data_IF_606806797971
#
_entry.id   IF_606806797971
#
_cell.length_a   1.000
_cell.length_b   1.000
_cell.length_c   1.000
_cell.angle_alpha   90.00
_cell.angle_beta   90.00
_cell.angle_gamma   90.00
#
_symmetry.space_group_name_H-M   'P 1'
#
loop_
_entity.id
_entity.type
_entity.pdbx_description
1 polymer ?
#
# COMPACT_ATOMS: atom_id res chain seq x y z
N UNK A 1 -25.39 43.79 -6.06
CA UNK A 1 -24.48 43.16 -5.28
C UNK A 1 -24.61 43.14 -3.60
N UNK A 2 -25.20 41.82 -3.63
CA UNK A 2 -25.75 42.34 -1.90
C UNK A 2 -26.30 40.72 -1.43
N UNK A 3 -26.06 39.68 -2.02
CA UNK A 3 -25.87 38.21 -2.01
C UNK A 3 -25.35 37.34 -1.15
N UNK A 4 -23.84 37.92 -1.81
CA UNK A 4 -23.25 36.77 -1.04
C UNK A 4 -22.67 37.16 0.68
N UNK A 5 -22.61 38.35 1.00
CA UNK A 5 -22.14 38.24 2.76
C UNK A 5 -22.45 38.15 3.35
N UNK A 6 -23.94 37.21 3.45
CA UNK A 6 -24.85 36.46 4.80
C UNK A 6 -24.41 35.27 5.03
N UNK A 7 -23.91 34.44 4.03
CA UNK A 7 -23.86 33.34 4.41
C UNK A 7 -22.35 33.25 4.70
N UNK A 8 -21.48 34.03 5.00
CA UNK A 8 -19.81 34.13 5.34
C UNK A 8 -19.85 34.44 6.96
N UNK A 9 -21.24 35.50 7.18
CA UNK A 9 -21.13 35.45 8.52
C UNK A 9 -22.30 34.89 9.19
N UNK A 10 -23.32 33.81 8.49
CA UNK A 10 -23.79 32.95 9.60
C UNK A 10 -22.46 31.81 9.70
N UNK A 11 -21.85 31.06 8.78
CA UNK A 11 -20.92 30.16 9.08
C UNK A 11 -19.41 30.41 10.36
N UNK A 12 -19.29 32.05 9.90
CA UNK A 12 -18.11 32.66 11.22
C UNK A 12 -19.15 32.56 12.69
N UNK A 13 -20.59 33.05 12.88
CA UNK A 13 -20.95 32.83 13.71
C UNK A 13 -20.88 30.82 14.67
N UNK A 14 -21.25 29.81 14.08
CA UNK A 14 -21.01 28.66 14.44
C UNK A 14 -19.78 28.30 15.02
N UNK A 15 -18.56 28.91 14.25
CA UNK A 15 -17.28 28.29 14.26
C UNK A 15 -16.78 28.78 16.14
N UNK A 16 -17.53 30.18 16.42
CA UNK A 16 -17.79 30.49 17.79
C UNK A 16 -17.95 29.85 19.11
N UNK A 17 -18.92 28.91 18.44
CA UNK A 17 -19.51 27.84 19.38
C UNK A 17 -19.55 26.02 19.11
N UNK A 18 -18.08 26.28 18.24
CA UNK A 18 -17.38 24.99 18.78
C UNK A 18 -16.99 24.62 20.41
N UNK A 19 -17.71 23.47 20.52
CA UNK A 19 -16.73 23.18 22.20
C UNK A 19 -15.42 22.72 21.81
N UNK A 20 -15.04 23.25 22.91
CA UNK A 20 -13.30 23.27 23.14
C UNK A 20 -13.14 21.37 22.59
N UNK A 21 -11.56 21.09 22.28
CA UNK A 21 -11.65 19.95 21.63
C UNK A 21 -11.67 19.16 23.09
N UNK A 22 -12.90 18.40 22.71
CA UNK A 22 -13.39 17.19 23.20
C UNK A 22 -12.38 16.08 23.57
N UNK A 23 -11.99 16.00 25.15
CA UNK A 23 -10.50 15.08 25.43
C UNK A 23 -11.02 13.25 24.60
N UNK A 24 -10.55 12.79 24.76
CA UNK A 24 -10.25 11.25 23.25
C UNK A 24 -11.04 10.29 23.94
N UNK A 25 -11.49 10.65 25.64
CA UNK A 25 -13.22 8.96 26.13
C UNK A 25 -14.54 9.79 25.67
N UNK A 26 -14.60 10.35 24.56
CA UNK A 26 -16.08 10.77 24.02
C UNK A 26 -16.08 9.65 22.69
N UNK A 27 -15.32 9.37 22.20
CA UNK A 27 -14.98 8.78 20.59
C UNK A 27 -15.63 7.17 20.82
N UNK A 28 -15.79 6.60 22.12
CA UNK A 28 -16.47 5.07 22.11
C UNK A 28 -17.84 4.72 22.17
N UNK A 29 -18.63 6.40 22.64
CA UNK A 29 -20.23 6.24 22.86
C UNK A 29 -20.74 6.48 21.68
N UNK A 30 -20.16 7.29 20.25
CA UNK A 30 -20.51 7.24 19.28
C UNK A 30 -20.76 5.94 17.97
N UNK A 31 -19.72 4.80 18.43
CA UNK A 31 -19.17 3.44 17.50
C UNK A 31 -20.71 2.65 17.71
N UNK A 32 -21.44 3.32 18.34
CA UNK A 32 -22.82 2.00 18.65
C UNK A 32 -24.36 2.72 17.74
N UNK A 33 -24.16 4.20 17.63
CA UNK A 33 -25.12 4.87 17.08
C UNK A 33 -24.97 5.11 14.91
N UNK A 34 -26.19 4.07 14.92
CA UNK A 34 -26.20 3.99 13.28
C UNK A 34 -26.53 4.93 12.50
N UNK A 35 -26.31 6.69 13.19
CA UNK A 35 -27.61 7.53 12.44
C UNK A 35 -26.53 8.76 12.59
N UNK A 36 -27.31 9.12 11.23
CA UNK A 36 -26.65 10.49 10.19
C UNK A 36 -26.09 11.55 10.28
N UNK A 37 -26.13 12.23 11.76
CA UNK A 37 -24.96 12.83 12.46
C UNK A 37 -24.15 12.15 12.17
N UNK A 38 -23.55 11.35 12.58
CA UNK A 38 -22.45 10.36 12.88
C UNK A 38 -21.75 10.70 11.36
N UNK A 39 -22.44 10.45 10.26
CA UNK A 39 -21.83 10.03 8.61
C UNK A 39 -21.55 11.90 8.28
N UNK A 40 -22.54 12.81 8.73
CA UNK A 40 -21.94 14.52 8.49
C UNK A 40 -21.18 15.05 9.29
N UNK A 41 -20.62 14.63 10.59
CA UNK A 41 -19.38 14.42 11.27
C UNK A 41 -18.03 14.11 10.98
N UNK A 42 -18.41 13.22 10.16
CA UNK A 42 -17.43 12.23 9.53
C UNK A 42 -16.92 12.79 8.27
N UNK A 43 -17.92 12.90 7.37
CA UNK A 43 -17.60 14.18 5.90
C UNK A 43 -16.69 15.67 6.89
N UNK A 44 -17.02 16.08 7.53
CA UNK A 44 -16.66 17.48 8.11
C UNK A 44 -15.19 17.13 8.73
N UNK A 45 -14.91 16.32 9.55
CA UNK A 45 -13.74 15.40 9.59
C UNK A 45 -12.95 15.71 8.63
N UNK A 46 -13.13 14.42 7.78
CA UNK A 46 -12.13 14.44 6.59
C UNK A 46 -12.04 15.52 5.57
N UNK A 47 -13.01 16.94 5.77
CA UNK A 47 -12.75 17.76 4.93
C UNK A 47 -11.69 18.72 5.68
N UNK A 48 -11.99 18.23 7.02
CA UNK A 48 -10.57 19.14 7.55
C UNK A 48 -9.36 18.55 8.06
N UNK A 49 -9.35 17.31 7.67
CA UNK A 49 -8.06 16.62 7.28
C UNK A 49 -7.12 17.06 6.34
N UNK A 50 -8.21 16.99 5.00
CA UNK A 50 -7.81 17.16 3.86
C UNK A 50 -7.27 19.09 3.97
N UNK A 51 -8.12 19.35 4.33
CA UNK A 51 -7.59 21.14 4.76
C UNK A 51 -6.49 21.62 5.36
N UNK A 52 -6.07 20.69 6.26
CA UNK A 52 -4.51 20.31 7.13
C UNK A 52 -3.55 19.83 5.84
N UNK A 53 -3.84 18.95 5.28
CA UNK A 53 -2.86 18.23 4.46
C UNK A 53 -2.64 19.29 3.31
N UNK A 54 -3.67 20.02 2.81
CA UNK A 54 -3.27 20.44 1.66
C UNK A 54 -2.35 21.86 2.04
N UNK A 55 -2.73 22.67 3.49
CA UNK A 55 -2.21 23.70 3.96
C UNK A 55 -0.50 23.37 4.17
N UNK A 56 0.10 21.88 4.46
CA UNK A 56 1.09 21.68 4.93
C UNK A 56 1.91 21.54 3.33
N UNK A 57 1.32 20.84 2.39
CA UNK A 57 1.31 20.87 1.01
C UNK A 57 1.99 22.34 0.29
N UNK A 58 0.92 23.18 0.33
CA UNK A 58 0.89 24.54 -0.02
C UNK A 58 2.16 25.25 0.83
N UNK A 59 2.73 25.03 2.24
CA UNK A 59 3.72 25.71 2.64
C UNK A 59 5.01 24.76 2.45
N UNK A 60 5.28 23.25 1.95
CA UNK A 60 5.80 23.08 1.61
C UNK A 60 6.92 23.23 0.23
N UNK A 61 5.85 23.40 -0.75
CA UNK A 61 5.50 23.83 -1.90
C UNK A 61 6.75 25.11 -2.19
N UNK A 62 6.18 26.06 -1.31
CA UNK A 62 6.67 27.48 -1.46
C UNK A 62 8.15 27.49 -0.80
N UNK A 63 8.47 26.55 0.40
CA UNK A 63 9.45 26.96 1.59
C UNK A 63 10.61 25.64 0.87
N UNK A 64 10.30 25.34 -0.34
CA UNK A 64 11.37 24.06 -1.12
C UNK A 64 11.87 22.85 0.08
N UNK A 65 11.33 23.15 1.06
CA UNK A 65 11.42 22.05 2.10
C UNK A 65 11.52 20.57 1.95
N UNK A 66 12.08 19.62 2.57
CA UNK A 66 11.75 18.47 2.42
C UNK A 66 10.82 17.51 3.33
N UNK A 67 10.13 16.93 3.00
CA UNK A 67 9.46 16.32 3.51
C UNK A 67 9.11 14.65 4.23
N UNK A 68 9.05 14.12 5.02
CA UNK A 68 9.42 12.60 5.31
C UNK A 68 8.16 12.11 4.99
N UNK A 69 8.42 11.29 3.80
CA UNK A 69 6.75 10.19 3.37
C UNK A 69 7.54 8.50 3.41
N UNK A 70 6.41 8.05 4.04
CA UNK A 70 6.57 6.88 4.10
C UNK A 70 7.31 6.10 2.79
N UNK A 71 8.28 5.21 2.88
CA UNK A 71 8.60 4.54 1.16
C UNK A 71 7.52 3.82 0.86
N UNK A 72 6.81 3.20 1.47
CA UNK A 72 6.04 2.19 1.04
C UNK A 72 4.64 3.29 0.20
N UNK A 73 3.75 4.15 0.81
CA UNK A 73 3.05 5.06 0.19
C UNK A 73 3.36 5.92 -0.87
N UNK A 74 5.06 6.24 -0.63
CA UNK A 74 5.72 6.86 -2.02
C UNK A 74 5.42 5.91 -3.06
N UNK A 75 6.11 4.37 -2.92
CA UNK A 75 6.24 3.60 -4.02
C UNK A 75 4.47 3.34 -4.62
N UNK A 76 3.63 3.18 -3.86
CA UNK A 76 2.41 2.93 -3.82
C UNK A 76 1.89 4.25 -4.46
N UNK A 77 2.33 5.54 -4.88
CA UNK A 77 2.00 6.01 -5.40
C UNK A 77 2.73 7.09 -6.93
N UNK A 78 3.66 5.72 -7.12
CA UNK A 78 3.49 5.59 -8.83
C UNK A 78 2.98 5.10 -9.60
N UNK A 79 1.99 4.40 -9.70
CA UNK A 79 0.55 3.93 -10.68
C UNK A 79 0.05 5.41 -11.02
N UNK A 80 0.03 4.76 -12.60
CA UNK A 80 -0.65 5.62 -13.51
C UNK A 80 -2.25 6.02 -12.84
N UNK A 81 -2.37 7.33 -13.25
CA UNK A 81 -4.19 7.37 -12.75
C UNK A 81 -4.78 6.92 -13.71
N UNK A 82 -4.45 6.89 -15.22
CA UNK A 82 -5.47 5.90 -15.89
C UNK A 82 -5.51 4.94 -16.62
N UNK A 83 -4.56 3.56 -16.23
CA UNK A 83 -4.74 2.44 -16.57
C UNK A 83 -4.28 1.94 -15.41
N UNK A 84 -3.51 2.05 -14.20
CA UNK A 84 -3.94 1.70 -12.73
C UNK A 84 -2.19 0.77 -12.91
N UNK A 85 -1.68 0.70 -14.03
CA UNK A 85 -0.11 0.11 -13.50
C UNK A 85 0.76 1.18 -13.33
N UNK A 86 2.05 0.48 -13.08
CA UNK A 86 3.36 1.12 -12.50
C UNK A 86 4.00 2.16 -13.49
N UNK A 87 4.11 3.35 -13.22
CA UNK A 87 4.79 3.90 -14.23
C UNK A 87 6.34 4.03 -14.08
N UNK A 88 6.94 3.51 -13.02
CA UNK A 88 8.02 3.12 -12.84
C UNK A 88 8.98 2.01 -12.49
N UNK A 89 8.66 0.96 -13.32
CA UNK A 89 9.40 0.00 -13.64
C UNK A 89 11.27 -0.02 -13.80
N UNK A 90 11.57 1.45 -13.74
CA UNK A 90 13.04 1.83 -13.69
C UNK A 90 13.30 1.84 -12.17
N UNK A 91 12.24 2.06 -11.04
CA UNK A 91 12.99 1.51 -9.80
C UNK A 91 12.99 0.05 -9.61
N UNK A 92 12.34 -1.05 -10.58
CA UNK A 92 12.48 -2.31 -10.51
C UNK A 92 13.54 -2.93 -11.33
N UNK A 93 14.00 -2.49 -11.94
CA UNK A 93 15.39 -2.82 -12.86
C UNK A 93 16.65 -2.24 -11.43
N UNK A 94 16.31 -1.09 -11.07
CA UNK A 94 17.75 -0.69 -10.02
C UNK A 94 17.30 -1.73 -8.80
N UNK A 95 16.15 -1.84 -8.29
CA UNK A 95 16.25 -3.11 -7.12
C UNK A 95 16.58 -4.51 -7.82
N UNK A 96 16.45 -5.00 -8.66
CA UNK A 96 17.21 -6.30 -8.89
C UNK A 96 18.35 -5.99 -9.13
N UNK A 97 19.46 -5.27 -9.83
CA UNK A 97 20.37 -4.78 -9.74
C UNK A 97 21.44 -4.71 -8.21
N UNK A 98 20.88 -4.44 -7.68
CA UNK A 98 20.75 -4.04 -6.34
C UNK A 98 21.20 -5.45 -5.70
N UNK A 99 20.03 -6.21 -6.11
CA UNK A 99 19.76 -7.70 -5.49
C UNK A 99 21.11 -8.47 -5.67
N UNK A 100 20.88 -8.18 -7.18
CA UNK A 100 21.89 -9.35 -7.95
C UNK A 100 23.41 -9.38 -7.20
N UNK A 101 23.92 -7.98 -6.96
CA UNK A 101 24.77 -7.87 -6.40
C UNK A 101 24.71 -8.51 -4.94
N UNK A 102 24.39 -8.03 -4.04
CA UNK A 102 24.19 -8.64 -2.54
C UNK A 102 23.26 -10.11 -2.50
N UNK A 103 22.74 -10.60 -3.15
CA UNK A 103 22.12 -11.85 -2.68
C UNK A 103 22.67 -12.68 -3.81
N UNK A 104 23.22 -12.42 -4.92
CA UNK A 104 23.63 -13.39 -6.24
C UNK A 104 22.21 -13.43 -6.97
N UNK A 105 22.13 -13.23 -8.27
CA UNK A 105 21.03 -13.36 -8.84
C UNK A 105 20.90 -14.83 -9.05
N UNK A 106 19.64 -15.41 -9.22
CA UNK A 106 19.26 -17.04 -9.86
C UNK A 106 18.80 -16.43 -11.66
N UNK A 107 19.86 -15.40 -12.48
CA UNK A 107 19.11 -14.81 -13.53
C UNK A 107 18.74 -15.64 -14.59
N UNK A 108 17.65 -15.77 -14.73
CA UNK A 108 17.15 -16.76 -15.70
C UNK A 108 17.20 -15.74 -17.41
N UNK A 109 17.72 -14.96 -17.25
CA UNK A 109 17.56 -13.56 -18.35
C UNK A 109 19.12 -13.92 -18.49
N UNK A 110 19.77 -13.90 -19.75
CA UNK A 110 21.15 -13.40 -20.41
C UNK A 110 22.12 -12.12 -20.09
N UNK A 111 20.91 -11.06 -19.95
CA UNK A 111 21.43 -9.88 -20.12
C UNK A 111 20.58 -9.30 -18.81
N UNK A 112 22.15 -8.01 -18.64
CA UNK A 112 21.56 -6.78 -17.59
C UNK A 112 20.78 -5.72 -17.98
N UNK A 113 19.46 -6.31 -17.65
CA UNK A 113 18.32 -5.51 -17.74
C UNK A 113 18.82 -3.61 -17.14
N UNK A 114 19.59 -3.82 -16.00
CA UNK A 114 20.06 -2.08 -15.87
C UNK A 114 21.05 -1.61 -16.87
N UNK A 115 21.92 -2.34 -17.18
CA UNK A 115 22.75 -1.62 -18.06
C UNK A 115 21.82 -1.40 -19.91
N UNK A 116 21.42 -2.23 -19.91
CA UNK A 116 20.71 -2.37 -21.13
C UNK A 116 19.86 -1.03 -20.85
N UNK A 117 18.66 -0.46 -19.90
CA UNK A 117 18.21 0.16 -19.43
C UNK A 117 18.87 1.47 -19.67
N UNK A 118 19.98 1.58 -19.15
CA UNK A 118 20.98 3.34 -19.02
C UNK A 118 21.49 3.36 -20.34
N UNK A 119 21.59 2.66 -21.03
CA UNK A 119 22.21 2.43 -22.47
C UNK A 119 21.15 3.80 -23.32
N UNK A 120 20.19 2.96 -22.82
CA UNK A 120 18.59 3.33 -24.10
C UNK A 120 18.16 4.47 -23.38
N UNK A 121 18.52 5.26 -22.15
CA UNK A 121 17.83 6.32 -21.74
C UNK A 121 18.74 7.59 -22.12
N UNK A 122 17.95 8.61 -22.51
CA UNK A 122 18.91 10.17 -23.27
C UNK A 122 19.28 10.65 -21.85
N UNK A 123 20.36 10.24 -20.88
CA UNK A 123 20.89 11.03 -19.87
C UNK A 123 22.34 10.09 -19.62
N UNK A 124 22.70 10.57 -18.93
CA UNK A 124 24.06 10.11 -18.29
C UNK A 124 24.07 9.46 -17.79
N UNK A 125 25.37 7.84 -18.29
CA UNK A 125 25.35 6.47 -18.25
C UNK A 125 25.45 6.67 -16.33
N UNK A 126 24.60 6.16 -15.49
CA UNK A 126 25.16 5.78 -14.04
C UNK A 126 25.58 4.49 -13.89
N UNK A 127 26.79 3.94 -13.67
CA UNK A 127 27.56 3.21 -13.56
C UNK A 127 27.00 2.04 -12.23
N UNK A 128 27.02 0.89 -12.53
CA UNK A 128 26.33 -0.35 -11.46
C UNK A 128 27.14 0.37 -9.75
N UNK A 129 28.63 0.89 -9.80
CA UNK A 129 29.53 1.21 -8.28
C UNK A 129 28.87 2.47 -8.04
N UNK A 130 28.51 3.31 -8.96
CA UNK A 130 27.50 4.24 -8.24
C UNK A 130 26.31 4.22 -7.76
N UNK A 131 25.36 3.57 -7.80
CA UNK A 131 24.66 2.43 -7.24
C UNK A 131 24.79 1.90 -6.02
N UNK A 132 25.74 1.14 -5.95
CA UNK A 132 26.13 0.14 -4.51
C UNK A 132 26.81 1.47 -3.83
N UNK A 133 27.56 2.23 -3.85
CA UNK A 133 28.07 3.34 -3.34
C UNK A 133 26.87 3.92 -2.57
N UNK A 134 25.77 4.21 -3.44
CA UNK A 134 24.79 4.87 -2.81
C UNK A 134 23.93 4.12 -1.97
N UNK A 135 23.91 2.95 -2.11
CA UNK A 135 23.29 2.11 -1.53
C UNK A 135 23.97 1.79 0.35
N UNK A 136 25.13 1.55 0.45
CA UNK A 136 26.19 1.22 1.24
C UNK A 136 26.17 2.78 1.77
N UNK A 137 25.84 4.10 1.01
CA UNK A 137 25.81 5.03 1.40
C UNK A 137 24.53 5.42 2.85
N UNK A 138 23.45 5.13 2.12
CA UNK A 138 22.26 5.14 2.64
C UNK A 138 22.59 4.31 3.51
N UNK A 139 22.85 3.00 4.05
CA UNK A 139 22.99 1.94 4.64
C UNK A 139 23.92 2.07 6.14
N UNK A 140 24.64 2.86 5.84
CA UNK A 140 25.44 3.71 7.11
C UNK A 140 24.82 4.73 7.72
N UNK A 141 24.16 6.00 6.67
CA UNK A 141 24.42 7.16 7.57
C UNK A 141 22.45 7.52 7.25
N UNK A 142 22.20 6.60 6.67
CA UNK A 142 20.27 6.74 6.60
C UNK A 142 20.50 7.97 5.34
N UNK A 143 18.70 8.87 5.21
CA UNK A 143 19.18 9.83 4.27
C UNK A 143 18.96 10.93 4.82
N UNK A 144 19.77 11.77 4.07
CA UNK A 144 19.92 13.74 4.56
C UNK A 144 18.84 14.44 3.73
N UNK A 145 19.09 15.72 3.96
CA UNK A 145 18.19 16.43 2.96
C UNK A 145 18.68 16.82 1.74
N UNK A 146 19.50 16.65 1.65
CA UNK A 146 20.42 16.63 -0.01
C UNK A 146 20.24 15.32 -0.61
N UNK A 147 19.80 14.38 -0.29
CA UNK A 147 19.17 13.06 -0.94
C UNK A 147 17.86 13.06 -0.80
N UNK A 148 17.06 13.87 -0.96
CA UNK A 148 16.00 14.53 -0.82
C UNK A 148 15.08 13.95 -2.56
N UNK A 149 14.01 13.09 -2.84
CA UNK A 149 14.01 12.37 -4.12
C UNK A 149 12.55 13.58 -4.37
N UNK A 150 13.09 13.97 -5.92
CA UNK A 150 12.17 15.12 -6.55
C UNK A 150 10.96 14.34 -6.71
N UNK A 151 9.80 15.23 -6.32
CA UNK A 151 8.53 14.61 -6.89
C UNK A 151 7.23 16.05 -7.77
N UNK A 152 6.80 15.89 -8.25
CA UNK A 152 5.70 16.84 -9.21
C UNK A 152 4.79 16.97 -7.73
N UNK A 153 3.92 18.01 -8.31
CA UNK A 153 2.59 17.86 -7.32
C UNK A 153 1.76 16.59 -6.79
N UNK A 154 1.88 16.15 -7.62
CA UNK A 154 1.04 14.44 -7.74
C UNK A 154 1.46 13.89 -6.97
N UNK A 155 2.89 13.89 -5.94
CA UNK A 155 4.04 13.13 -5.60
C UNK A 155 4.33 11.91 -6.81
N UNK A 156 4.13 11.98 -7.25
CA UNK A 156 5.13 11.49 -8.35
C UNK A 156 6.86 11.36 -8.80
N UNK A 157 7.64 10.51 -8.87
CA UNK A 157 8.44 10.62 -8.68
C UNK A 157 9.06 11.45 -10.23
N UNK A 158 10.25 12.61 -10.32
CA UNK A 158 10.53 13.23 -11.10
C UNK A 158 11.81 12.61 -10.99
N UNK A 159 13.07 12.53 -9.73
CA UNK A 159 14.06 12.30 -9.88
C UNK A 159 14.52 11.63 -8.70
N UNK A 160 15.48 11.05 -8.73
CA UNK A 160 15.70 10.13 -7.51
C UNK A 160 15.52 8.25 -7.10
N UNK A 161 15.10 7.85 -8.80
CA UNK A 161 14.51 6.55 -8.67
C UNK A 161 15.87 5.79 -8.21
N UNK A 162 17.19 5.82 -8.38
CA UNK A 162 18.07 5.43 -7.65
C UNK A 162 18.03 5.06 -6.18
N UNK A 163 17.77 6.28 -5.55
CA UNK A 163 17.64 6.65 -4.28
C UNK A 163 16.23 6.14 -3.89
N UNK A 164 15.05 6.26 -4.46
CA UNK A 164 13.81 4.96 -4.07
C UNK A 164 14.13 3.50 -4.40
N UNK A 165 14.67 3.05 -5.00
CA UNK A 165 14.98 1.58 -5.35
C UNK A 165 15.62 0.94 -4.13
N UNK A 166 16.72 2.40 -3.92
CA UNK A 166 17.67 1.44 -2.56
C UNK A 166 16.80 2.02 -0.87
N UNK A 167 15.82 2.56 -0.74
CA UNK A 167 15.35 2.90 0.00
C UNK A 167 14.21 1.47 0.25
N UNK A 168 13.48 0.97 -1.04
CA UNK A 168 12.75 -0.51 -1.03
C UNK A 168 13.61 -1.39 -0.66
N UNK A 169 14.95 -1.61 -1.52
CA UNK A 169 15.58 -2.49 -0.88
C UNK A 169 15.91 -3.00 0.34
N UNK A 170 16.01 -1.85 1.01
CA UNK A 170 16.94 -1.45 2.14
C UNK A 170 15.55 -1.40 3.38
N UNK A 171 14.56 -1.73 2.78
CA UNK A 171 13.24 -1.72 4.26
C UNK A 171 12.86 -0.31 4.64
N UNK A 172 13.51 1.19 4.35
CA UNK A 172 13.73 2.19 4.61
C UNK A 172 12.47 2.31 4.59
N UNK A 173 12.11 3.05 6.40
CA UNK A 173 10.36 3.13 6.49
C UNK A 173 10.23 4.69 6.01
N UNK A 174 10.84 5.54 5.98
CA UNK A 174 10.62 6.94 5.55
C UNK A 174 11.72 7.54 4.41
N UNK A 175 11.49 8.31 3.61
CA UNK A 175 12.39 8.87 2.56
C UNK A 175 12.29 10.59 2.78
N UNK A 176 13.31 11.44 2.88
CA UNK A 176 12.99 12.99 2.37
C UNK A 176 12.41 13.18 0.43
N UNK A 177 11.39 13.54 0.63
CA UNK A 177 10.94 14.13 -0.73
C UNK A 177 10.62 15.70 -0.85
N UNK A 178 11.11 16.53 -2.05
CA UNK A 178 10.43 17.38 -2.02
C UNK A 178 10.05 17.97 -3.45
N UNK A 179 9.09 18.98 -3.04
CA UNK A 179 7.63 18.68 -4.15
C UNK A 179 8.22 19.77 -4.95
N UNK A 180 8.50 20.15 -6.33
CA UNK A 180 8.48 20.77 -7.03
C UNK A 180 7.19 21.23 -8.22
N UNK A 181 7.05 22.60 -7.84
CA UNK A 181 6.09 23.52 -8.91
C UNK A 181 5.33 22.53 -9.88
N UNK A 182 5.84 22.21 -10.62
CA UNK A 182 5.26 21.78 -12.29
C UNK A 182 4.93 20.18 -12.43
N UNK A 183 4.06 19.81 -13.60
CA UNK A 183 3.72 18.15 -13.20
C UNK A 183 3.85 17.70 -14.33
N UNK A 184 5.50 17.72 -14.47
CA UNK A 184 6.35 17.16 -15.34
C UNK A 184 6.29 15.50 -15.24
N UNK A 185 5.74 15.01 -15.93
CA UNK A 185 5.46 12.92 -15.71
C UNK A 185 6.76 12.47 -16.52
N UNK A 186 7.60 12.01 -16.08
CA UNK A 186 8.58 10.75 -16.11
C UNK A 186 8.12 9.70 -16.62
N UNK A 187 8.41 9.12 -17.72
CA UNK A 187 7.53 7.92 -18.29
C UNK A 187 8.84 6.75 -17.95
N UNK A 188 8.40 5.70 -17.27
CA UNK A 188 9.60 4.61 -17.11
C UNK A 188 8.22 3.13 -17.07
N UNK A 189 7.11 3.04 -17.66
CA UNK A 189 6.06 2.44 -17.42
C UNK A 189 6.27 1.79 -18.32
N UNK A 190 6.05 0.21 -18.89
CA UNK A 190 6.11 -0.99 -19.78
C UNK A 190 6.61 -0.71 -21.29
N UNK A 191 5.44 0.73 -21.32
CA UNK A 191 5.39 1.01 -22.67
C UNK A 191 6.75 1.89 -23.11
N UNK A 192 7.59 2.55 -22.29
CA UNK A 192 8.52 3.04 -22.37
C UNK A 192 9.76 1.67 -22.69
N UNK A 193 9.57 0.78 -21.96
CA UNK A 193 10.53 -0.57 -22.42
C UNK A 193 10.36 -1.57 -23.37
N UNK A 194 8.96 -1.31 -23.86
CA UNK A 194 8.64 -1.85 -25.50
C UNK A 194 9.49 -1.24 -26.50
N UNK A 195 9.30 0.54 -26.39
CA UNK A 195 10.22 1.21 -27.30
C UNK A 195 11.72 1.60 -27.64
N UNK A 196 11.79 0.72 -26.39
CA UNK A 196 13.57 0.78 -25.95
C UNK A 196 13.62 -0.58 -26.68
N UNK A 197 14.12 -1.76 -27.37
CA UNK A 197 13.84 -2.80 -27.38
C UNK A 197 13.98 -3.64 -26.20
N UNK A 198 13.14 -3.98 -25.51
CA UNK A 198 13.29 -4.80 -24.50
C UNK A 198 12.57 -5.82 -24.96
N UNK A 199 12.76 -7.00 -25.23
CA UNK A 199 12.24 -8.45 -25.08
C UNK A 199 10.90 -8.66 -24.66
N UNK A 200 9.52 -9.45 -25.22
CA UNK A 200 8.67 -9.83 -24.30
C UNK A 200 8.97 -10.71 -23.18
N UNK A 201 10.23 -11.23 -23.13
CA UNK A 201 10.12 -11.90 -22.00
C UNK A 201 10.93 -11.65 -20.81
N UNK A 202 12.06 -10.21 -21.25
CA UNK A 202 12.08 -9.14 -20.53
C UNK A 202 10.94 -8.63 -19.60
N UNK A 203 10.27 -8.28 -20.57
CA UNK A 203 8.80 -7.29 -19.87
C UNK A 203 8.27 -7.91 -18.72
N UNK A 204 7.93 -9.74 -19.48
CA UNK A 204 7.39 -10.51 -18.33
C UNK A 204 8.19 -11.06 -17.05
N UNK A 205 9.42 -10.95 -17.32
CA UNK A 205 10.14 -11.06 -15.83
C UNK A 205 9.98 -9.92 -14.97
N UNK A 206 10.09 -8.56 -15.45
CA UNK A 206 9.79 -7.17 -14.92
C UNK A 206 8.61 -7.10 -14.44
N UNK A 207 7.43 -7.90 -14.97
CA UNK A 207 6.22 -7.42 -14.65
C UNK A 207 5.88 -8.80 -13.14
N UNK A 208 6.77 -9.84 -13.08
CA UNK A 208 6.93 -10.89 -12.53
C UNK A 208 7.47 -10.27 -10.82
N UNK A 209 8.67 -9.78 -11.47
CA UNK A 209 9.52 -9.22 -10.28
C UNK A 209 9.17 -8.02 -9.29
N UNK A 210 8.40 -7.41 -10.42
CA UNK A 210 7.79 -6.20 -9.71
C UNK A 210 6.40 -6.58 -8.80
N UNK A 211 5.49 -8.03 -9.12
CA UNK A 211 4.78 -8.78 -8.20
C UNK A 211 5.59 -9.63 -7.17
N UNK A 212 6.44 -9.79 -7.37
CA UNK A 212 7.13 -10.92 -6.11
C UNK A 212 8.15 -9.85 -4.93
N UNK A 213 8.32 -8.56 -5.69
CA UNK A 213 9.00 -7.44 -4.52
C UNK A 213 7.88 -6.86 -3.98
N UNK A 214 6.63 -6.33 -4.42
CA UNK A 214 6.02 -5.55 -4.01
C UNK A 214 4.86 -6.97 -3.31
N UNK A 215 4.80 -8.20 -3.25
CA UNK A 215 4.39 -8.98 -2.30
C UNK A 215 5.17 -8.84 -0.83
N UNK A 216 6.71 -8.94 -1.09
CA UNK A 216 7.53 -9.32 -0.33
C UNK A 216 7.94 -7.86 0.86
N UNK A 217 7.88 -7.25 0.35
CA UNK A 217 7.70 -5.17 1.04
C UNK A 217 6.86 -4.84 1.44
N UNK A 218 5.56 -5.99 1.24
CA UNK A 218 3.77 -5.63 2.06
C UNK A 218 3.47 -4.08 1.08
N UNK A 219 4.04 -4.22 -0.20
CA UNK A 219 3.17 -3.18 -1.01
C UNK A 219 1.63 -3.55 -1.51
N UNK A 220 1.10 -4.98 -2.29
CA UNK A 220 0.14 -5.25 -2.43
C UNK A 220 -0.54 -5.71 -0.68
N UNK A 221 -1.41 -5.80 -0.64
CA UNK A 221 -2.23 -6.40 0.28
C UNK A 221 -2.81 -7.58 0.12
N UNK A 222 -2.50 -8.47 1.38
CA UNK A 222 -3.18 -9.90 1.33
C UNK A 222 -4.13 -10.21 2.01
N UNK A 223 -5.16 -10.49 0.86
CA UNK A 223 -6.55 -10.56 1.43
C UNK A 223 -6.89 -12.08 1.68
N UNK A 224 -7.29 -12.67 2.90
CA UNK A 224 -7.29 -13.91 2.95
C UNK A 224 -8.55 -14.27 3.30
N UNK A 225 -9.31 -15.07 2.56
CA UNK A 225 -10.66 -15.75 2.61
C UNK A 225 -10.83 -17.05 3.41
N UNK A 226 -11.39 -17.00 4.56
CA UNK A 226 -11.71 -17.84 5.94
C UNK A 226 -12.01 -19.28 5.01
N UNK A 227 -11.90 -19.95 5.61
CA UNK A 227 -12.71 -21.93 5.39
C UNK A 227 -13.92 -22.00 5.55
N UNK A 228 -14.98 -21.28 6.35
CA UNK A 228 -16.15 -20.64 6.31
C UNK A 228 -16.79 -20.13 5.04
N UNK A 229 -16.12 -19.25 4.42
CA UNK A 229 -16.42 -18.94 3.01
C UNK A 229 -15.70 -20.21 1.61
N UNK A 230 -15.41 -20.96 1.99
CA UNK A 230 -14.48 -21.77 0.79
C UNK A 230 -15.60 -21.77 -0.36
N UNK A 231 -16.86 -22.62 0.07
CA UNK A 231 -17.43 -22.63 -1.15
C UNK A 231 -17.60 -21.45 -2.43
N UNK A 232 -17.28 -20.17 -1.64
CA UNK A 232 -17.50 -18.69 -2.95
C UNK A 232 -16.48 -18.15 -3.06
N UNK A 233 -15.18 -18.39 -2.76
CA UNK A 233 -13.64 -18.72 -2.94
C UNK A 233 -13.53 -17.93 -4.12
N UNK A 234 -13.85 -18.64 -5.41
CA UNK A 234 -13.74 -18.68 -6.73
C UNK A 234 -14.88 -17.50 -7.14
N UNK A 235 -15.76 -17.01 -6.84
CA UNK A 235 -16.56 -16.35 -6.71
C UNK A 235 -16.67 -14.76 -6.30
N UNK A 236 -15.67 -14.73 -5.65
CA UNK A 236 -14.85 -13.71 -4.50
C UNK A 236 -14.17 -12.94 -5.47
N UNK A 237 -13.55 -13.97 -5.78
CA UNK A 237 -11.66 -13.79 -6.76
C UNK A 237 -12.77 -12.81 -8.08
N UNK A 238 -13.55 -13.73 -8.39
CA UNK A 238 -13.96 -12.99 -10.11
C UNK A 238 -14.27 -11.57 -9.85
N UNK A 239 -15.61 -11.31 -8.90
CA UNK A 239 -15.66 -10.44 -8.66
C UNK A 239 -15.04 -9.35 -8.02
N UNK A 240 -13.48 -9.82 -6.99
CA UNK A 240 -12.15 -8.75 -6.95
C UNK A 240 -12.05 -8.24 -7.95
N UNK A 241 -11.53 -8.98 -8.79
CA UNK A 241 -10.88 -9.06 -10.10
C UNK A 241 -11.70 -7.82 -11.32
N UNK A 242 -12.81 -7.83 -11.18
CA UNK A 242 -13.60 -6.46 -11.62
C UNK A 242 -13.36 -5.15 -11.42
N UNK A 243 -12.45 -5.23 -10.31
CA UNK A 243 -12.42 -3.57 -9.74
C UNK A 243 -10.64 -3.75 -9.27
N UNK A 244 -10.15 -4.55 -8.81
CA UNK A 244 -8.40 -4.50 -8.75
C UNK A 244 -7.98 -5.31 -9.21
N UNK A 245 -6.98 -5.33 -9.61
CA UNK A 245 -5.78 -6.49 -10.37
C UNK A 245 -5.19 -7.12 -9.06
N UNK A 246 -5.46 -8.63 -9.31
CA UNK A 246 -4.90 -9.37 -8.67
C UNK A 246 -3.76 -10.21 -8.89
N UNK A 247 -2.64 -9.88 -8.44
CA UNK A 247 -1.40 -10.01 -8.61
C UNK A 247 -0.54 -11.34 -8.27
N UNK A 248 -1.32 -12.25 -7.59
CA UNK A 248 -0.82 -13.74 -7.05
C UNK A 248 -2.39 -14.38 -6.50
N UNK A 249 -2.61 -15.87 -6.93
CA UNK A 249 -3.62 -16.29 -5.87
C UNK A 249 -3.16 -17.44 -5.55
N UNK A 250 -3.09 -18.14 -4.47
CA UNK A 250 -2.36 -18.80 -3.42
C UNK A 250 -3.90 -19.97 -2.69
N UNK A 251 -4.09 -20.80 -2.91
CA UNK A 251 -4.51 -21.84 -2.01
C UNK A 251 -3.71 -22.62 -0.74
N UNK A 252 -3.99 -22.07 0.58
CA UNK A 252 -3.14 -23.26 1.44
C UNK A 252 -3.97 -23.65 2.41
N UNK A 253 -3.50 -25.14 2.64
CA UNK A 253 -3.88 -25.79 3.63
C UNK A 253 -3.06 -26.08 4.77
N UNK A 254 -3.30 -25.43 5.94
CA UNK A 254 -2.47 -24.91 6.83
C UNK A 254 -2.69 -26.09 7.87
N UNK A 255 -1.42 -26.57 8.34
CA UNK A 255 -1.39 -27.72 9.41
C UNK A 255 -1.90 -27.14 10.93
N UNK A 256 -2.35 -25.71 11.36
CA UNK A 256 -2.71 -25.81 11.85
C UNK A 256 -3.33 -24.25 12.59
N UNK A 257 -4.72 -24.25 11.91
CA UNK A 257 -5.54 -22.77 11.69
C UNK A 257 -5.71 -22.19 12.81
N UNK A 258 -5.64 -22.48 14.01
CA UNK A 258 -5.78 -21.56 15.16
C UNK A 258 -4.45 -20.49 15.66
N UNK A 259 -3.42 -21.83 15.17
CA UNK A 259 -2.21 -20.83 15.56
C UNK A 259 -1.68 -19.79 14.41
N UNK A 260 -1.55 -19.95 12.87
CA UNK A 260 -2.20 -19.02 11.88
C UNK A 260 -3.01 -17.90 12.09
N UNK A 261 -3.95 -18.26 12.83
CA UNK A 261 -5.01 -17.28 13.35
C UNK A 261 -4.64 -16.47 13.95
N UNK A 262 -4.11 -16.53 15.74
CA UNK A 262 -3.52 -16.10 16.39
C UNK A 262 -2.07 -15.29 16.32
N UNK A 263 -1.18 -15.60 15.43
CA UNK A 263 0.10 -15.20 14.75
C UNK A 263 -0.34 -14.02 13.93
N UNK A 264 -1.40 -13.95 13.13
CA UNK A 264 -1.86 -13.40 12.12
C UNK A 264 -2.34 -12.09 12.73
N UNK A 265 -3.35 -12.04 13.98
CA UNK A 265 -4.14 -11.45 14.28
C UNK A 265 -3.28 -10.75 15.58
N UNK A 266 -2.05 -10.71 16.01
CA UNK A 266 -1.41 -10.04 16.80
C UNK A 266 -0.60 -8.68 16.00
N UNK A 267 -1.12 -8.93 14.75
CA UNK A 267 -0.68 -7.53 13.90
C UNK A 267 -1.58 -6.22 14.57
N UNK A 268 -2.75 -6.88 14.74
CA UNK A 268 -4.21 -6.54 15.13
C UNK A 268 -4.42 -5.57 16.45
N UNK A 269 -4.80 -4.48 16.94
CA UNK A 269 -5.08 -4.15 17.93
C UNK A 269 -6.36 -4.53 18.59
N UNK A 270 -6.38 -6.35 18.43
CA UNK A 270 -7.81 -6.60 18.95
C UNK A 270 -7.66 -7.67 20.24
N UNK A 271 -8.59 -8.09 21.45
CA UNK A 271 -8.52 -8.83 22.12
C UNK A 271 -8.68 -9.82 22.24
N UNK A 272 -7.61 -11.27 22.56
CA UNK A 272 -7.68 -12.70 22.52
C UNK A 272 -9.26 -13.16 21.97
N UNK A 273 -10.13 -13.06 23.07
CA UNK A 273 -11.46 -13.06 23.16
C UNK A 273 -12.20 -13.38 21.76
N UNK A 274 -11.89 -11.93 21.23
CA UNK A 274 -12.39 -11.83 19.45
C UNK A 274 -12.11 -13.07 18.80
N UNK A 275 -10.31 -13.28 19.01
CA UNK A 275 -9.71 -14.20 18.40
C UNK A 275 -10.29 -15.79 18.16
N UNK A 276 -10.70 -15.58 19.63
CA UNK A 276 -10.95 -17.47 20.21
C UNK A 276 -12.36 -17.18 19.19
N UNK A 277 -13.48 -16.81 19.22
CA UNK A 277 -14.43 -16.73 18.82
C UNK A 277 -13.91 -16.55 16.96
N UNK A 278 -13.33 -16.24 16.63
CA UNK A 278 -13.24 -16.75 15.26
C UNK A 278 -12.67 -18.30 14.79
N UNK A 279 -11.97 -18.35 15.83
CA UNK A 279 -10.98 -19.62 15.73
C UNK A 279 -12.23 -21.01 15.66
N UNK A 280 -13.25 -20.60 17.15
CA UNK A 280 -14.24 -21.72 17.19
C UNK A 280 -15.23 -21.15 15.94
N UNK A 281 -15.67 -20.28 15.30
CA UNK A 281 -16.13 -20.29 14.25
C UNK A 281 -16.04 -20.70 13.18
N UNK A 282 -14.55 -21.62 13.04
CA UNK A 282 -14.25 -22.04 11.77
C UNK A 282 -14.00 -23.73 12.48
N UNK A 283 -14.07 -24.31 13.50
CA UNK A 283 -13.87 -25.29 13.96
C UNK A 283 -15.04 -26.27 13.20
N UNK A 284 -14.30 -27.18 13.41
CA UNK A 284 -14.87 -28.15 11.88
C UNK A 284 -14.60 -28.61 10.66
N UNK A 285 -14.47 -26.82 9.81
CA UNK A 285 -13.68 -26.46 8.92
C UNK A 285 -12.22 -27.27 8.35
N UNK A 286 -12.42 -27.88 6.93
CA UNK A 286 -10.82 -27.99 6.78
C UNK A 286 -10.34 -26.83 6.63
N UNK A 287 -8.97 -26.84 6.82
CA UNK A 287 -8.20 -25.73 7.02
C UNK A 287 -7.86 -25.02 5.76
N UNK A 288 -8.41 -24.70 5.16
CA UNK A 288 -8.08 -24.43 3.51
C UNK A 288 -8.51 -23.15 3.72
N UNK A 289 -7.40 -22.14 3.57
CA UNK A 289 -7.73 -20.57 2.76
C UNK A 289 -6.96 -20.39 1.81
N UNK A 290 -7.27 -19.23 0.76
CA UNK A 290 -7.21 -18.85 -0.49
C UNK A 290 -7.10 -17.13 -0.23
N UNK A 291 -5.55 -16.79 -0.38
CA UNK A 291 -4.64 -15.68 -0.44
C UNK A 291 -5.12 -14.81 -1.79
N UNK A 292 -5.37 -13.65 -1.80
CA UNK A 292 -5.20 -12.64 -2.99
C UNK A 292 -4.54 -11.69 -2.90
N UNK A 293 -2.97 -11.30 -3.54
CA UNK A 293 -2.40 -10.75 -3.31
C UNK A 293 -2.86 -9.26 -4.35
N UNK A 294 -4.17 -8.22 -3.50
CA UNK A 294 -4.59 -7.22 -4.59
C UNK A 294 -3.48 -6.04 -4.47
N UNK A 295 -3.67 -5.08 -5.43
CA UNK A 295 -3.05 -4.02 -5.96
C UNK A 295 -4.14 -3.03 -5.61
N UNK A 296 -3.99 -1.92 -4.77
CA UNK A 296 -4.75 -1.10 -4.47
C UNK A 296 -4.00 0.10 -4.63
N UNK A 297 -4.45 0.32 -5.77
CA UNK A 297 -3.31 2.34 -6.13
C UNK A 297 -3.92 3.51 -5.19
N UNK A 298 -3.18 3.58 -4.65
CA UNK A 298 -3.38 4.91 -4.27
C UNK A 298 -4.14 4.66 -2.92
N UNK A 299 -3.38 3.95 -1.90
CA UNK A 299 -4.61 3.95 -0.80
C UNK A 299 -4.74 4.75 0.33
N UNK A 300 -6.17 5.60 0.56
CA UNK A 300 -6.24 6.16 1.46
C UNK A 300 -6.40 5.62 2.69
N UNK A 301 -5.71 6.05 3.94
CA UNK A 301 -4.80 5.89 4.99
C UNK A 301 -6.04 7.10 6.25
N UNK A 302 -6.39 6.65 7.31
CA UNK A 302 -6.72 7.38 8.26
C UNK A 302 -5.90 7.11 9.31
N UNK A 303 -5.65 7.95 10.48
CA UNK A 303 -4.99 7.00 11.72
C UNK A 303 -5.95 6.62 12.68
N UNK A 304 -5.73 4.87 13.37
CA UNK A 304 -7.23 5.15 14.44
C UNK A 304 -6.65 5.60 16.02
N UNK A 305 -7.29 5.52 17.10
CA UNK A 305 -7.12 6.13 18.38
C UNK A 305 -5.70 5.57 18.79
N UNK A 306 -4.87 4.71 18.40
CA UNK A 306 -3.53 4.30 18.65
C UNK A 306 -2.31 4.71 17.50
N UNK A 307 -3.10 6.13 16.89
CA UNK A 307 -1.91 6.34 15.84
C UNK A 307 -1.50 5.36 14.33
N UNK A 308 -2.04 4.39 14.92
CA UNK A 308 -1.87 3.55 13.62
C UNK A 308 -2.85 3.71 12.17
N UNK A 309 -1.82 3.72 11.31
CA UNK A 309 -2.91 3.84 9.48
C UNK A 309 -3.34 2.72 9.16
N UNK A 310 -4.65 3.21 8.96
CA UNK A 310 -5.56 2.02 8.69
C UNK A 310 -6.10 2.60 6.66
N UNK A 311 -6.38 1.40 6.11
CA UNK A 311 -6.48 1.71 4.92
C UNK A 311 -7.81 1.73 4.71
N UNK A 312 -8.34 3.20 4.61
CA UNK A 312 -10.16 3.36 4.51
C UNK A 312 -10.76 2.61 3.39
N UNK A 313 -9.76 2.28 2.32
CA UNK A 313 -9.84 2.18 0.42
C UNK A 313 -10.40 0.28 0.89
N UNK A 314 -9.59 -0.53 1.70
CA UNK A 314 -9.54 -1.35 2.10
C UNK A 314 -10.65 -1.66 3.39
N UNK A 315 -10.86 -1.13 4.03
CA UNK A 315 -12.15 -1.43 5.13
C UNK A 315 -13.44 -1.25 4.18
N UNK A 316 -13.25 -0.31 3.28
CA UNK A 316 -14.86 -0.50 2.11
C UNK A 316 -14.69 -1.89 1.37
N UNK A 317 -13.48 -1.80 0.85
CA UNK A 317 -13.95 -3.21 0.15
C UNK A 317 -14.15 -4.64 0.95
N UNK A 318 -13.68 -4.55 2.19
CA UNK A 318 -13.98 -5.74 3.18
C UNK A 318 -15.03 -5.77 3.85
N UNK A 319 -15.70 -4.45 4.02
CA UNK A 319 -17.42 -4.50 4.30
C UNK A 319 -17.91 -4.58 2.88
N UNK A 320 -17.91 -4.13 2.00
CA UNK A 320 -18.59 -4.01 1.14
C UNK A 320 -18.87 -6.02 0.56
N UNK A 321 -17.71 -6.28 0.44
CA UNK A 321 -17.53 -8.20 0.84
C UNK A 321 -18.11 -9.05 1.72
N UNK A 322 -18.08 -8.48 2.80
CA UNK A 322 -18.43 -9.48 4.32
C UNK A 322 -19.76 -8.92 4.17
N UNK A 323 -20.57 -7.56 3.77
CA UNK A 323 -22.23 -7.75 3.43
C UNK A 323 -22.94 -8.29 2.40
N UNK A 324 -22.48 -8.85 1.69
CA UNK A 324 -22.58 -9.49 -0.15
C UNK A 324 -22.44 -11.10 0.94
N UNK A 325 -21.31 -11.70 1.19
CA UNK A 325 -21.55 -13.37 1.61
C UNK A 325 -21.57 -13.62 2.88
N UNK A 326 -22.37 -12.44 3.89
CA UNK A 326 -22.29 -12.95 5.33
C UNK A 326 -23.98 -13.59 5.13
N UNK A 327 -24.98 -12.69 4.44
CA UNK A 327 -26.53 -12.98 3.70
C UNK A 327 -26.39 -14.13 2.84
N UNK A 328 -25.49 -14.22 2.06
CA UNK A 328 -25.74 -15.39 0.93
C UNK A 328 -24.97 -16.79 1.25
N UNK A 329 -23.97 -17.06 2.55
CA UNK A 329 -23.46 -17.74 3.23
C UNK A 329 -24.58 -18.39 4.52
N UNK A 330 -25.12 -17.36 4.94
CA UNK A 330 -25.60 -17.45 6.69
C UNK A 330 -24.43 -17.35 7.64
N UNK A 331 -23.42 -16.74 7.61
CA UNK A 331 -22.61 -16.43 8.40
C UNK A 331 -22.36 -15.48 8.97
N UNK A 332 -21.62 -14.96 9.84
CA UNK A 332 -21.24 -13.60 10.51
C UNK A 332 -20.03 -12.80 9.57
N UNK A 333 -20.32 -11.54 9.20
CA UNK A 333 -19.73 -11.03 8.48
C UNK A 333 -17.64 -11.34 8.99
N UNK A 334 -17.44 -11.00 9.70
CA UNK A 334 -15.59 -11.16 10.58
C UNK A 334 -15.82 -12.71 10.47
N UNK A 335 -16.37 -13.86 9.98
CA UNK A 335 -15.68 -15.47 9.42
C UNK A 335 -15.16 -14.82 7.46
N UNK A 336 -15.52 -14.33 7.05
CA UNK A 336 -15.41 -13.97 5.84
C UNK A 336 -14.00 -14.15 4.97
N UNK A 337 -13.59 -13.12 5.44
CA UNK A 337 -12.19 -12.30 4.89
C UNK A 337 -11.07 -11.41 6.15
N UNK A 338 -9.91 -11.42 5.83
CA UNK A 338 -9.15 -10.64 6.54
C UNK A 338 -8.27 -10.00 5.43
N UNK A 339 -7.41 -9.19 5.80
CA UNK A 339 -6.25 -8.27 5.58
C UNK A 339 -6.03 -7.71 6.60
N UNK A 340 -4.96 -7.18 6.61
CA UNK A 340 -3.94 -6.26 8.03
C UNK A 340 -4.29 -4.41 6.90
N UNK A 341 -4.19 -3.80 7.66
CA UNK A 341 -4.75 -2.43 7.73
C UNK A 341 -3.69 -1.05 6.90
N UNK A 342 -2.58 -1.92 6.97
CA UNK A 342 -1.37 -0.83 6.26
C UNK A 342 -0.05 -2.01 5.73
N UNK A 343 1.09 -1.24 5.07
CA UNK A 343 1.88 -1.49 4.56
C UNK A 343 2.86 -2.50 5.24
N UNK A 344 3.16 -2.54 6.72
CA UNK A 344 3.71 -2.26 7.21
C UNK A 344 3.25 -4.07 8.27
N UNK A 345 1.95 -4.18 8.34
CA UNK A 345 1.40 -5.31 8.53
C UNK A 345 1.24 -5.90 7.61
N UNK A 346 1.09 -5.23 6.71
CA UNK A 346 1.19 -6.25 5.12
C UNK A 346 2.52 -6.98 4.76
N UNK A 347 3.32 -6.59 5.29
CA UNK A 347 5.08 -7.30 5.00
C UNK A 347 5.24 -8.58 6.47
N UNK A 348 4.32 -8.37 7.34
CA UNK A 348 4.76 -9.22 8.11
C UNK A 348 3.46 -10.45 7.93
N UNK A 349 2.28 -10.08 7.94
CA UNK A 349 1.37 -11.23 7.57
C UNK A 349 2.27 -11.74 6.20
N UNK A 350 2.87 -11.67 5.53
CA UNK A 350 3.22 -12.17 4.26
C UNK A 350 3.99 -12.97 4.80
N UNK A 351 5.54 -12.60 6.18
CA UNK A 351 6.10 -13.71 6.46
C UNK A 351 5.25 -14.68 7.33
N UNK A 352 4.48 -14.12 8.18
CA UNK A 352 3.79 -14.75 8.49
C UNK A 352 2.93 -16.01 7.49
N UNK A 353 2.08 -16.17 6.87
CA UNK A 353 1.81 -16.71 4.97
C UNK A 353 3.26 -17.84 5.29
N UNK A 354 4.21 -16.69 4.70
CA UNK A 354 5.41 -18.21 4.28
C UNK A 354 5.72 -19.09 5.02
N UNK A 355 5.44 -18.29 6.43
CA UNK A 355 5.77 -19.68 7.52
C UNK A 355 5.09 -20.80 7.41
N UNK A 356 3.53 -20.59 7.46
CA UNK A 356 2.26 -20.97 7.67
C UNK A 356 1.99 -21.85 6.25
N UNK A 357 2.69 -21.53 4.80
CA UNK A 357 2.57 -22.32 3.60
C UNK A 357 2.96 -23.91 4.20
N UNK A 358 2.22 -24.96 3.98
CA UNK A 358 2.85 -26.00 3.35
C UNK A 358 3.50 -26.16 2.54
N UNK A 359 5.26 -26.50 2.51
CA UNK A 359 5.90 -26.91 1.63
C UNK A 359 5.31 -28.35 0.80
N UNK A 360 4.24 -27.90 -0.34
CA UNK A 360 3.91 -29.20 -1.35
C UNK A 360 5.38 -29.31 -1.78
N UNK A 361 6.14 -29.81 -1.74
CA UNK A 361 7.12 -30.51 -2.46
C UNK A 361 6.39 -30.62 -4.02
N UNK A 362 7.28 -29.55 -4.61
CA UNK A 362 7.02 -29.88 -6.18
C UNK A 362 7.80 -30.95 -6.90
#
# INVERSE_FOLDING_TARGET
METKKTTIGKLRGLANHLPKPIEDGLLQSYRSLNNIKSRVWWKVYLAISNKKENLIWTKAIKENSPIMKNTKDFIARQFNNRDENLNRYDIIVRYLAIDKHYNGSSEKIKHDLYEKMQLKRDKEYISKDRILSLVRSIKEKGYDEKSSILVNRLQQLVDGSHRSASALYLDQKQIPIIVHGYNEKVEFGIDWFKKNDFTSEEIQYLKKMKDEIFIEKGILFPLILWPTIQNHFNEIEKKLMKKYRVAKTQNILLEDLSKFTKELYTLDDIPMWQINQKIKGMEGKAPNIKILYIEIPKPKFRKNENGKKVSTTLEGLKSSFRKTYSKKANIKDFYIMHSPDNFEDNQEAVKIIKKHATKKNE
#
